data_IF_614226023809
#
_entry.id   IF_614226023809
#
_cell.length_a   1.000
_cell.length_b   1.000
_cell.length_c   1.000
_cell.angle_alpha   90.00
_cell.angle_beta   90.00
_cell.angle_gamma   90.00
#
_symmetry.space_group_name_H-M   'P 1'
#
loop_
_entity.id
_entity.type
_entity.pdbx_description
1 polymer ?
#
# COMPACT_ATOMS: atom_id res chain seq x y z
N UNK A 1 9.57 6.18 -24.62
CA UNK A 1 8.73 6.67 -23.60
C UNK A 1 7.31 5.68 -23.09
N UNK A 2 6.58 4.88 -24.25
CA UNK A 2 5.61 4.27 -23.56
C UNK A 2 6.21 2.97 -23.07
N UNK A 3 7.62 2.51 -22.84
CA UNK A 3 8.11 1.45 -22.36
C UNK A 3 8.75 1.86 -20.77
N UNK A 4 8.60 3.07 -20.57
CA UNK A 4 8.95 3.16 -18.96
C UNK A 4 7.63 3.69 -18.37
N UNK A 5 6.96 4.20 -19.09
CA UNK A 5 5.31 4.05 -18.02
C UNK A 5 5.06 2.68 -17.67
N UNK A 6 5.10 1.99 -18.45
CA UNK A 6 4.39 0.18 -18.30
C UNK A 6 5.30 -0.32 -17.12
N UNK A 7 6.71 -0.26 -17.03
CA UNK A 7 7.45 -0.55 -16.13
C UNK A 7 6.93 0.64 -14.92
N UNK A 8 7.14 1.69 -14.43
CA UNK A 8 6.79 2.07 -13.38
C UNK A 8 4.98 2.01 -12.81
N UNK A 9 4.45 1.63 -13.92
CA UNK A 9 3.21 1.17 -13.88
C UNK A 9 2.93 -0.50 -12.80
N UNK A 10 3.53 -1.70 -13.32
CA UNK A 10 3.79 -2.46 -13.14
C UNK A 10 4.76 -2.69 -11.34
N UNK A 11 5.85 -1.66 -11.24
CA UNK A 11 6.54 -1.68 -10.18
C UNK A 11 5.49 -0.97 -8.69
N UNK A 12 4.69 -0.07 -9.32
CA UNK A 12 3.58 0.52 -8.30
C UNK A 12 2.53 -0.25 -8.35
N UNK A 13 1.95 -1.12 -8.98
CA UNK A 13 0.93 -2.30 -8.77
C UNK A 13 1.94 -3.22 -7.54
N UNK A 14 2.64 -3.68 -7.98
CA UNK A 14 3.96 -4.49 -7.51
C UNK A 14 3.92 -4.30 -6.08
N UNK A 15 4.02 -2.98 -5.52
CA UNK A 15 4.49 -2.20 -4.41
C UNK A 15 3.05 -2.57 -3.70
N UNK A 16 1.79 -2.03 -4.46
CA UNK A 16 1.07 -1.96 -3.55
C UNK A 16 -0.15 -3.15 -2.87
N UNK A 17 0.14 -4.27 -4.16
CA UNK A 17 -0.49 -5.45 -3.81
C UNK A 17 0.44 -6.21 -2.37
N UNK A 18 1.85 -5.72 -2.70
CA UNK A 18 2.87 -6.56 -1.16
C UNK A 18 2.40 -5.41 -0.05
N UNK A 19 2.35 -4.50 0.15
CA UNK A 19 1.60 -3.85 1.20
C UNK A 19 0.09 -4.22 1.63
N UNK A 20 -0.57 -5.16 0.85
CA UNK A 20 -2.18 -5.32 1.08
C UNK A 20 -1.34 -6.75 1.81
N UNK A 21 -0.52 -7.34 1.74
CA UNK A 21 0.07 -8.89 1.88
C UNK A 21 0.07 -8.42 3.67
N UNK A 22 1.19 -7.29 3.87
CA UNK A 22 1.72 -7.40 4.67
C UNK A 22 0.71 -6.76 6.01
N UNK A 23 -0.52 -5.58 5.19
CA UNK A 23 -0.92 -5.40 6.24
C UNK A 23 -2.22 -6.63 7.07
N UNK A 24 -3.10 -7.52 5.92
CA UNK A 24 -3.28 -8.30 6.14
C UNK A 24 -2.89 -9.51 6.84
N UNK A 25 -1.32 -9.86 6.54
CA UNK A 25 -0.81 -10.24 7.79
C UNK A 25 -0.62 -10.48 9.15
N UNK A 26 -1.13 -8.54 9.12
CA UNK A 26 -0.18 -8.12 10.26
C UNK A 26 -2.07 -7.69 11.10
N UNK A 27 -2.91 -7.16 10.53
CA UNK A 27 -3.91 -7.13 10.74
C UNK A 27 -5.11 -8.08 10.49
N UNK A 28 -5.36 -8.77 11.26
CA UNK A 28 -6.19 -10.08 11.45
C UNK A 28 -7.59 -9.68 10.43
N UNK A 29 -8.08 -8.54 10.41
CA UNK A 29 -9.00 -7.82 9.74
C UNK A 29 -9.05 -6.38 9.29
N UNK A 30 -9.17 -6.43 7.88
CA UNK A 30 -8.54 -5.32 7.29
C UNK A 30 -10.01 -4.90 6.63
N UNK A 31 -10.67 -3.76 7.06
CA UNK A 31 -11.64 -3.16 5.84
C UNK A 31 -11.11 -3.12 4.28
N UNK A 32 -12.08 -3.96 3.51
CA UNK A 32 -11.61 -3.96 1.96
C UNK A 32 -11.99 -2.41 1.50
N UNK A 33 -12.45 -1.50 2.10
CA UNK A 33 -12.17 -0.16 1.41
C UNK A 33 -10.35 0.08 1.65
N UNK A 34 -9.64 -0.06 2.91
CA UNK A 34 -8.80 0.37 2.77
C UNK A 34 -7.75 -0.51 1.67
N UNK A 35 -7.96 -1.60 1.39
CA UNK A 35 -7.48 -2.28 0.58
C UNK A 35 -7.06 -1.19 -0.89
N UNK A 36 -9.00 -0.94 -1.55
CA UNK A 36 -9.07 0.06 -2.30
C UNK A 36 -8.47 1.12 -2.31
N UNK A 37 -8.31 1.84 -1.38
CA UNK A 37 -7.39 2.86 -1.26
C UNK A 37 -5.84 2.88 -1.43
N UNK A 38 -5.01 1.72 -0.60
CA UNK A 38 -4.07 1.48 -0.84
C UNK A 38 -3.66 1.14 -2.39
N UNK A 39 -4.33 0.24 -3.25
CA UNK A 39 -4.33 0.24 -4.93
C UNK A 39 -4.46 1.51 -5.84
N UNK A 40 -5.09 2.86 -4.76
CA UNK A 40 -5.38 3.59 -6.01
C UNK A 40 -4.04 4.95 -5.15
N UNK A 41 -3.20 4.25 -4.27
CA UNK A 41 -2.19 5.35 -3.83
C UNK A 41 -0.39 5.37 -4.77
N UNK A 42 -0.31 6.64 -4.98
CA UNK A 42 0.85 7.11 -5.64
C UNK A 42 2.19 6.11 -4.74
N UNK A 43 3.34 5.85 -5.73
CA UNK A 43 4.41 5.25 -5.33
C UNK A 43 4.75 5.88 -4.02
N UNK A 44 4.75 7.18 -4.14
CA UNK A 44 5.79 7.70 -2.89
C UNK A 44 4.92 7.69 -1.52
N UNK A 45 3.50 7.69 -1.56
CA UNK A 45 2.38 7.43 0.00
C UNK A 45 2.80 5.36 0.37
N UNK A 46 3.20 4.78 -0.92
CA UNK A 46 3.30 3.58 -0.86
C UNK A 46 4.22 3.46 -0.01
N UNK A 47 5.66 3.96 -0.21
CA UNK A 47 6.56 4.10 0.39
C UNK A 47 6.63 4.71 1.62
N UNK A 48 6.52 5.80 2.22
CA UNK A 48 5.79 5.78 3.37
C UNK A 48 4.93 4.43 4.51
N UNK A 49 4.06 3.98 3.73
CA UNK A 49 3.16 3.40 4.59
C UNK A 49 4.31 1.53 4.61
N UNK A 50 5.53 1.74 3.52
CA UNK A 50 6.25 0.48 4.10
C UNK A 50 7.01 0.06 5.06
N UNK A 51 7.52 1.61 4.86
CA UNK A 51 8.77 1.97 6.11
C UNK A 51 7.90 2.19 7.31
N UNK A 52 6.99 2.69 7.24
CA UNK A 52 5.99 2.84 8.68
C UNK A 52 5.21 1.65 9.31
N UNK A 53 4.59 0.30 8.31
CA UNK A 53 3.88 -0.74 9.10
C UNK A 53 4.40 -1.64 9.80
N UNK A 54 5.79 -1.56 10.57
CA UNK A 54 6.11 -2.19 10.95
C UNK A 54 5.76 -1.46 12.51
N UNK A 55 6.11 0.12 12.53
CA UNK A 55 5.70 0.85 13.81
C UNK A 55 3.88 1.30 13.73
N UNK A 56 3.03 0.54 12.61
CA UNK A 56 1.41 0.45 12.87
C UNK A 56 1.06 -0.33 14.19
N UNK A 57 -0.06 0.07 14.96
CA UNK A 57 -0.60 -0.40 15.90
C UNK A 57 -1.60 -1.30 15.89
N UNK A 58 -2.57 -0.34 14.88
CA UNK A 58 -3.79 -0.85 14.71
C UNK A 58 -4.11 0.10 12.85
N UNK A 59 -5.31 -1.16 12.33
CA UNK A 59 -5.48 -1.01 10.71
C UNK A 59 -5.82 0.69 10.80
N UNK A 60 -6.17 1.27 11.91
CA UNK A 60 -6.74 2.49 11.83
C UNK A 60 -5.67 3.45 11.62
N UNK A 61 -4.18 3.01 12.15
CA UNK A 61 -3.21 4.05 11.58
C UNK A 61 -2.82 4.48 9.96
N UNK A 62 -3.26 3.40 9.11
CA UNK A 62 -3.28 3.61 7.45
C UNK A 62 -4.19 4.80 7.39
N UNK A 63 -4.82 5.77 7.80
CA UNK A 63 -5.50 6.95 7.85
C UNK A 63 -4.89 7.75 7.97
N UNK A 64 -3.62 8.06 8.31
CA UNK A 64 -3.00 9.36 7.89
C UNK A 64 -2.21 9.51 6.79
N UNK A 65 -2.30 7.85 6.13
CA UNK A 65 -1.90 7.74 4.51
C UNK A 65 -3.03 8.45 3.47
N UNK A 66 -4.08 8.75 3.63
CA UNK A 66 -5.30 8.72 2.75
C UNK A 66 -6.39 9.41 2.86
#
# INVERSE_FOLDING_TARGET
MIRDEGIEEGKTKGKSEIIIRQILKKFKKVPQEYIYRIKCLSDETLECIATDIFDMESVEDLKKYF
#
